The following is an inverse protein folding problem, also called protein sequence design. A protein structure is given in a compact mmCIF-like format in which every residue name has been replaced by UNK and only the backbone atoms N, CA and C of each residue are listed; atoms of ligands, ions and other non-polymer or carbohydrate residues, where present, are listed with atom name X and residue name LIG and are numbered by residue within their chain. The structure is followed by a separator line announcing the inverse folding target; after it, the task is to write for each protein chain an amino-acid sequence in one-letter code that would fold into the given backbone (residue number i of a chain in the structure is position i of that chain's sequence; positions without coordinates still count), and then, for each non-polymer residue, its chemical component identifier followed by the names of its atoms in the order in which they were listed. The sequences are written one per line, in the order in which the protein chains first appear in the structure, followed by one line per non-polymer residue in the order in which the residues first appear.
data_IF_802959796121
#
_entry.id   IF_802959796121
#
_cell.length_a   1.000
_cell.length_b   1.000
_cell.length_c   1.000
_cell.angle_alpha   90.00
_cell.angle_beta   90.00
_cell.angle_gamma   90.00
#
_symmetry.space_group_name_H-M   'P 1'
#
loop_
_entity.id
_entity.type
_entity.pdbx_description
1 polymer ?
#
# COMPACT_ATOMS: atom_id res chain seq x y z
N UNK A 1 -4.09 -23.39 57.96
CA UNK A 1 -4.69 -21.93 57.25
C UNK A 1 -3.54 -21.89 56.22
N UNK A 2 -2.57 -23.17 56.06
CA UNK A 2 -1.38 -22.53 55.09
C UNK A 2 -2.58 -23.41 53.66
N UNK A 3 -3.22 -24.23 53.73
CA UNK A 3 -4.05 -25.12 52.74
C UNK A 3 -5.00 -24.35 51.49
N UNK A 4 -5.82 -23.16 52.97
CA UNK A 4 -6.17 -22.09 52.16
C UNK A 4 -5.73 -21.30 51.22
N UNK A 5 -4.73 -20.71 51.50
CA UNK A 5 -3.97 -19.50 51.07
C UNK A 5 -3.23 -19.98 49.60
N UNK A 6 -2.49 -21.63 50.13
CA UNK A 6 -1.89 -22.06 48.34
C UNK A 6 -2.78 -22.52 47.62
N UNK A 7 -4.11 -22.74 47.88
CA UNK A 7 -4.99 -22.92 46.74
C UNK A 7 -6.04 -21.86 46.52
N UNK A 8 -5.89 -20.59 46.93
CA UNK A 8 -6.14 -19.17 46.58
C UNK A 8 -5.32 -18.56 45.44
N UNK A 9 -3.87 -18.53 46.21
CA UNK A 9 -2.67 -18.22 44.80
C UNK A 9 -2.89 -19.15 43.60
N UNK A 10 -3.34 -20.46 43.84
CA UNK A 10 -3.05 -21.42 42.48
C UNK A 10 -4.36 -20.99 41.75
N UNK A 11 -5.61 -20.78 41.53
CA UNK A 11 -6.98 -19.98 41.46
C UNK A 11 -6.37 -18.79 40.48
N UNK A 12 -5.36 -17.97 41.62
CA UNK A 12 -5.63 -16.43 41.12
C UNK A 12 -3.99 -16.60 39.43
N UNK A 13 -3.34 -18.09 39.80
CA UNK A 13 -2.47 -17.80 38.81
C UNK A 13 -3.19 -18.54 37.50
N UNK A 14 -3.46 -19.23 37.92
CA UNK A 14 -4.67 -19.95 36.63
C UNK A 14 -5.53 -18.64 35.49
N UNK A 15 -6.12 -17.90 36.65
CA UNK A 15 -6.91 -16.78 35.57
C UNK A 15 -5.96 -15.72 35.39
N UNK A 16 -4.55 -15.36 36.05
CA UNK A 16 -3.89 -15.21 35.68
C UNK A 16 -3.30 -15.18 33.95
N UNK A 17 -2.96 -16.59 34.04
CA UNK A 17 -2.72 -17.38 32.42
C UNK A 17 -3.63 -17.16 31.58
N UNK A 18 -4.89 -17.73 32.03
CA UNK A 18 -5.89 -17.62 31.07
C UNK A 18 -5.69 -16.32 30.17
N UNK A 19 -5.84 -15.27 31.11
CA UNK A 19 -5.73 -13.69 30.60
C UNK A 19 -4.65 -12.94 29.64
N UNK A 20 -3.24 -13.51 30.52
CA UNK A 20 -2.52 -13.42 29.90
C UNK A 20 -2.11 -14.23 28.08
N UNK A 21 -2.74 -15.30 28.02
CA UNK A 21 -3.31 -16.15 27.03
C UNK A 21 -4.32 -15.41 25.90
N UNK A 22 -5.26 -14.89 26.38
CA UNK A 22 -6.05 -14.46 25.56
C UNK A 22 -5.49 -13.07 25.36
N UNK A 23 -4.72 -12.23 26.00
CA UNK A 23 -3.76 -11.04 25.63
C UNK A 23 -2.95 -10.88 24.45
N UNK A 24 -2.65 -12.41 24.75
CA UNK A 24 -1.22 -12.72 23.85
C UNK A 24 -1.88 -12.72 21.78
N UNK A 25 -2.84 -13.97 22.31
CA UNK A 25 -3.55 -14.33 21.04
C UNK A 25 -4.43 -12.65 20.52
N UNK A 26 -4.92 -11.72 20.97
CA UNK A 26 -5.39 -10.42 20.59
C UNK A 26 -4.28 -9.64 20.07
N UNK A 27 -3.41 -9.68 20.57
CA UNK A 27 -2.12 -8.81 20.44
C UNK A 27 -1.75 -8.93 19.19
N UNK A 28 -1.29 -10.50 18.75
CA UNK A 28 -0.09 -11.05 17.55
C UNK A 28 -1.48 -10.88 16.73
N UNK A 29 -2.55 -11.40 16.81
CA UNK A 29 -3.76 -11.30 15.84
C UNK A 29 -4.02 -9.53 14.95
N UNK A 30 -3.60 -8.66 15.54
CA UNK A 30 -3.73 -7.16 15.88
C UNK A 30 -2.59 -6.92 15.00
N UNK A 31 -1.55 -7.40 15.48
CA UNK A 31 -0.35 -7.18 14.71
C UNK A 31 -0.25 -7.36 13.18
N UNK A 32 -1.04 -8.58 13.11
CA UNK A 32 -0.73 -9.41 11.56
C UNK A 32 -1.56 -8.36 10.62
N UNK A 33 -2.67 -7.18 10.91
CA UNK A 33 -3.63 -6.61 10.08
C UNK A 33 -2.63 -5.47 10.05
N UNK A 34 -1.86 -4.63 10.81
CA UNK A 34 -1.37 -3.66 10.67
C UNK A 34 -0.38 -4.11 9.76
N UNK A 35 0.28 -5.09 9.78
CA UNK A 35 1.57 -5.22 8.84
C UNK A 35 1.16 -5.22 7.76
N UNK A 36 -0.21 -6.26 7.64
CA UNK A 36 -0.31 -6.20 6.23
C UNK A 36 -1.26 -5.13 5.35
N UNK A 37 -1.55 -3.80 6.12
CA UNK A 37 -1.70 -2.76 6.33
C UNK A 37 -0.98 -1.73 5.51
N UNK A 38 0.09 -2.02 5.76
CA UNK A 38 1.28 -1.24 6.01
C UNK A 38 2.01 -1.36 5.05
N UNK A 39 2.25 -2.68 4.19
CA UNK A 39 3.00 -3.30 3.05
C UNK A 39 2.09 -3.19 2.30
N UNK A 40 0.81 -2.77 1.59
CA UNK A 40 -0.09 -2.45 1.04
C UNK A 40 -0.07 -1.24 0.72
N UNK A 41 -0.22 -0.15 1.92
CA UNK A 41 -0.25 1.17 2.05
C UNK A 41 1.41 1.81 1.78
N UNK A 42 2.18 1.21 1.53
CA UNK A 42 3.44 1.77 1.21
C UNK A 42 4.05 1.33 -0.28
N UNK A 43 3.55 0.10 -0.98
CA UNK A 43 4.13 -0.29 -2.10
C UNK A 43 3.21 0.55 -3.12
N UNK A 44 2.40 -0.28 -3.25
CA UNK A 44 0.98 -0.43 -4.17
C UNK A 44 0.89 1.42 -4.34
N UNK A 45 0.34 1.78 -3.33
CA UNK A 45 -0.01 3.25 -3.35
C UNK A 45 0.95 4.24 -3.78
N UNK A 46 2.58 3.58 -3.57
CA UNK A 46 3.51 4.78 -4.29
C UNK A 46 3.80 4.70 -5.76
N UNK A 47 3.62 3.54 -6.49
CA UNK A 47 3.22 3.26 -7.92
C UNK A 47 2.34 3.96 -8.23
N UNK A 48 0.75 4.63 -7.82
CA UNK A 48 -0.24 5.00 -7.96
C UNK A 48 0.32 6.61 -7.91
N UNK A 49 0.52 6.89 -7.13
CA UNK A 49 1.51 8.18 -6.79
C UNK A 49 2.28 8.75 -7.82
N UNK A 50 3.55 8.04 -8.06
CA UNK A 50 4.22 7.75 -9.33
C UNK A 50 3.98 8.37 -10.46
N UNK A 51 3.07 7.22 -11.05
CA UNK A 51 1.92 7.42 -12.25
C UNK A 51 1.03 8.68 -12.26
N UNK A 52 0.98 9.27 -11.29
CA UNK A 52 -0.03 10.47 -11.70
C UNK A 52 0.80 11.63 -11.60
N UNK A 53 1.84 11.66 -11.20
CA UNK A 53 3.17 12.86 -11.16
C UNK A 53 3.39 13.00 -12.27
N UNK A 54 3.58 11.52 -13.32
CA UNK A 54 4.41 11.59 -14.29
C UNK A 54 3.41 11.90 -15.24
N UNK A 55 1.96 11.50 -15.12
CA UNK A 55 0.67 12.34 -15.93
C UNK A 55 0.38 13.73 -15.82
N UNK A 56 0.60 14.40 -14.34
CA UNK A 56 0.66 15.53 -14.28
C UNK A 56 1.95 16.71 -15.01
N UNK A 57 3.13 15.91 -14.90
CA UNK A 57 4.06 16.34 -16.15
C UNK A 57 4.25 16.56 -17.06
N UNK A 58 3.28 15.50 -17.91
CA UNK A 58 3.33 15.12 -19.21
C UNK A 58 2.29 16.04 -19.57
N UNK A 59 1.32 16.07 -19.04
CA UNK A 59 -0.37 17.70 -19.43
C UNK A 59 0.32 18.74 -19.29
N UNK A 60 1.63 18.79 -18.14
CA UNK A 60 2.02 20.47 -18.34
C UNK A 60 3.32 20.65 -19.18
N UNK A 61 3.89 19.65 -19.99
CA UNK A 61 4.97 19.89 -20.94
C UNK A 61 3.93 19.68 -22.23
N UNK A 62 2.57 19.28 -22.35
CA UNK A 62 1.48 19.21 -23.65
C UNK A 62 1.29 20.39 -23.72
N UNK A 63 0.98 21.05 -22.28
CA UNK A 63 0.61 22.70 -22.66
C UNK A 63 1.44 23.38 -22.41
N UNK A 64 2.65 23.41 -22.30
CA UNK A 64 4.02 24.36 -23.00
C UNK A 64 4.29 24.53 -24.41
N UNK A 65 4.36 23.23 -24.95
CA UNK A 65 4.53 22.58 -26.71
C UNK A 65 2.88 23.09 -27.17
N UNK A 66 1.76 23.25 -26.62
CA UNK A 66 0.63 23.63 -27.42
C UNK A 66 0.65 25.40 -27.55
N UNK A 67 0.84 25.70 -26.15
CA UNK A 67 1.03 27.15 -26.18
C UNK A 67 2.54 27.92 -26.89
N UNK A 68 3.67 27.22 -26.79
CA UNK A 68 4.75 27.63 -27.57
C UNK A 68 4.36 27.90 -29.25
N UNK A 69 3.03 27.38 -29.72
CA UNK A 69 2.60 27.91 -30.82
C UNK A 69 2.35 28.94 -31.30
N UNK A 70 2.50 30.18 -29.94
CA UNK A 70 1.99 31.55 -30.84
C UNK A 70 2.87 32.88 -30.33
N UNK A 71 4.19 31.92 -29.90
CA UNK A 71 5.48 33.45 -30.26
C UNK A 71 6.96 32.94 -30.50
N UNK A 72 7.33 33.66 -31.40
CA UNK A 72 9.02 33.69 -31.37
C UNK A 72 10.09 33.46 -30.82
N UNK A 73 9.35 33.14 -29.31
CA UNK A 73 10.38 33.02 -28.26
C UNK A 73 10.77 31.40 -28.14
N UNK A 74 11.10 30.93 -29.14
CA UNK A 74 11.90 29.39 -28.87
C UNK A 74 12.68 28.83 -28.07
N UNK A 75 13.36 29.52 -28.11
CA UNK A 75 14.80 29.65 -27.33
C UNK A 75 14.15 29.48 -25.53
N UNK A 76 13.10 30.16 -24.83
CA UNK A 76 12.77 30.09 -23.65
C UNK A 76 12.50 28.84 -23.08
N UNK A 77 10.94 28.57 -23.80
CA UNK A 77 10.31 27.25 -23.81
C UNK A 77 11.61 25.99 -24.07
N UNK A 78 11.85 25.76 -24.82
CA UNK A 78 13.17 25.04 -24.61
C UNK A 78 13.51 24.56 -23.06
N UNK A 79 13.83 25.45 -22.61
CA UNK A 79 14.79 25.22 -21.25
C UNK A 79 13.57 25.26 -20.62
N UNK A 80 12.42 25.23 -20.76
CA UNK A 80 11.39 24.66 -19.68
C UNK A 80 10.93 23.61 -19.74
N UNK A 81 11.21 22.85 -21.24
CA UNK A 81 10.20 21.34 -21.51
C UNK A 81 11.67 20.90 -20.96
N UNK A 82 13.24 21.55 -21.07
CA UNK A 82 14.06 20.06 -20.52
C UNK A 82 13.77 20.33 -19.06
N UNK A 83 13.44 21.50 -18.45
CA UNK A 83 13.65 21.45 -16.65
C UNK A 83 12.07 20.43 -16.51
N UNK A 84 11.37 19.86 -17.15
CA UNK A 84 10.13 19.59 -16.65
C UNK A 84 10.65 17.82 -17.37
N UNK A 85 10.94 17.89 -18.26
CA UNK A 85 11.32 15.93 -18.47
C UNK A 85 12.80 16.21 -17.22
N UNK A 86 13.28 16.76 -16.35
CA UNK A 86 14.20 16.27 -15.30
C UNK A 86 13.04 15.86 -14.56
N UNK A 87 12.01 16.56 -13.88
CA UNK A 87 11.10 16.03 -13.32
C UNK A 87 10.43 15.40 -13.40
N UNK A 88 10.09 14.54 -14.68
CA UNK A 88 9.65 13.38 -14.67
C UNK A 88 10.22 12.25 -14.43
N UNK A 89 12.33 12.41 -14.52
CA UNK A 89 12.59 11.03 -14.47
C UNK A 89 12.70 11.14 -12.75
N UNK A 90 12.44 11.80 -12.54
CA UNK A 90 12.86 11.69 -10.56
C UNK A 90 11.29 10.47 -9.96
N UNK A 91 9.82 10.68 -10.68
CA UNK A 91 8.84 9.60 -10.65
C UNK A 91 9.29 7.97 -11.27
N UNK A 92 9.62 8.36 -12.69
CA UNK A 92 9.94 6.87 -13.30
C UNK A 92 10.55 6.59 -12.53
N UNK A 93 12.20 6.75 -12.25
CA UNK A 93 13.38 5.99 -11.04
C UNK A 93 13.02 5.18 -9.96
N UNK A 94 11.71 6.53 -9.32
CA UNK A 94 11.30 5.70 -8.25
C UNK A 94 9.93 4.76 -8.50
N UNK A 95 9.23 4.60 -9.67
CA UNK A 95 8.45 3.56 -9.99
C UNK A 95 9.40 2.64 -10.29
N UNK A 96 10.94 2.46 -11.41
CA UNK A 96 11.58 1.46 -11.41
C UNK A 96 12.26 0.73 -9.88
N UNK A 97 12.49 1.63 -9.07
CA UNK A 97 12.75 1.16 -7.65
C UNK A 97 11.45 0.27 -6.85
N UNK A 98 10.56 0.51 -7.17
CA UNK A 98 9.23 0.13 -6.41
C UNK A 98 8.46 -0.73 -7.24
N UNK A 99 8.85 -1.88 -7.84
CA UNK A 99 8.30 -3.43 -8.20
C UNK A 99 7.40 -4.03 -7.41
N UNK A 100 6.38 -3.80 -7.55
CA UNK A 100 5.25 -4.92 -6.66
C UNK A 100 4.43 -5.85 -7.05
N UNK A 101 3.89 -5.38 -8.15
CA UNK A 101 3.28 -6.15 -9.19
C UNK A 101 4.12 -7.27 -10.17
N UNK A 102 3.60 -8.90 -10.19
CA UNK A 102 3.81 -9.65 -10.75
C UNK A 102 3.40 -9.01 -12.15
N UNK A 103 4.71 -8.69 -13.57
CA UNK A 103 4.25 -8.20 -14.89
C UNK A 103 4.64 -6.59 -14.77
N UNK A 104 5.12 -6.21 -13.78
CA UNK A 104 4.88 -4.71 -12.96
C UNK A 104 6.40 -4.32 -13.61
N UNK A 105 7.66 -5.06 -13.93
CA UNK A 105 8.89 -4.81 -14.06
C UNK A 105 8.67 -4.50 -15.53
N UNK A 106 8.23 -5.32 -16.80
CA UNK A 106 7.74 -5.21 -17.95
C UNK A 106 7.29 -3.83 -18.72
N UNK A 107 6.01 -3.56 -17.69
CA UNK A 107 5.27 -2.82 -18.20
C UNK A 107 5.89 -1.51 -17.37
N UNK A 108 6.81 -1.00 -16.73
CA UNK A 108 7.72 0.25 -16.07
C UNK A 108 9.34 -0.06 -17.02
N UNK A 109 10.18 -1.13 -17.91
CA UNK A 109 10.38 -1.36 -18.86
C UNK A 109 10.23 -0.38 -19.82
N UNK A 110 8.77 -1.15 -20.20
CA UNK A 110 7.86 0.01 -21.54
C UNK A 110 8.39 1.46 -21.51
N UNK A 111 7.77 1.85 -20.22
CA UNK A 111 7.21 3.15 -20.06
C UNK A 111 8.81 3.88 -20.29
N UNK A 112 9.82 3.14 -19.28
CA UNK A 112 11.21 3.82 -19.76
C UNK A 112 11.43 4.06 -21.05
N UNK A 113 11.43 2.86 -21.76
CA UNK A 113 11.49 3.43 -23.77
C UNK A 113 10.89 3.95 -24.34
N UNK A 114 9.58 3.71 -23.84
CA UNK A 114 8.53 5.22 -24.34
C UNK A 114 8.63 6.83 -23.82
N UNK A 115 9.24 7.18 -22.80
CA UNK A 115 9.83 8.25 -22.23
C UNK A 115 11.08 8.64 -22.96
N UNK A 116 12.15 7.37 -22.92
CA UNK A 116 12.85 7.85 -23.57
C UNK A 116 13.09 8.37 -25.32
N UNK A 117 11.74 7.65 -26.12
CA UNK A 117 11.61 7.83 -27.94
C UNK A 117 11.06 9.35 -27.18
N UNK A 118 10.43 9.47 -26.21
CA UNK A 118 9.22 11.02 -26.60
C UNK A 118 10.30 12.40 -26.38
N UNK A 119 11.09 11.68 -25.18
CA UNK A 119 12.29 12.54 -24.78
C UNK A 119 13.39 13.44 -25.69
N UNK A 120 13.12 12.27 -26.41
CA UNK A 120 14.12 12.33 -27.36
C UNK A 120 14.02 12.76 -28.63
N UNK A 121 12.70 12.76 -29.40
CA UNK A 121 12.14 13.23 -30.04
C UNK A 121 11.67 15.01 -29.64
N UNK A 122 11.52 14.97 -28.68
CA UNK A 122 11.23 16.81 -27.94
C UNK A 122 12.73 17.32 -27.78
N UNK A 123 13.84 16.55 -27.48
CA UNK A 123 15.36 17.24 -27.51
C UNK A 123 15.65 17.83 -28.93
N UNK A 124 15.59 16.18 -30.02
CA UNK A 124 16.62 16.52 -30.81
C UNK A 124 15.89 17.69 -32.04
N UNK A 125 14.50 18.29 -31.59
CA UNK A 125 13.43 18.63 -32.39
C UNK A 125 14.02 18.98 -33.68
N UNK A 126 13.19 17.33 -33.96
CA UNK A 126 13.30 17.15 -35.99
C UNK A 126 12.68 18.41 -36.57
N UNK A 127 13.32 18.61 -37.65
CA UNK A 127 12.77 19.65 -38.61
C UNK A 127 12.90 18.74 -40.11
N UNK A 128 10.91 19.14 -40.57
CA UNK A 128 10.22 19.63 -39.69
C UNK A 128 9.56 18.82 -38.75
N UNK A 129 9.03 19.11 -37.90
CA UNK A 129 8.43 18.81 -36.55
C UNK A 129 7.38 18.32 -37.18
N UNK A 130 7.07 17.07 -36.83
CA UNK A 130 6.35 15.98 -37.13
C UNK A 130 4.98 16.25 -36.12
N UNK A 131 3.90 16.67 -36.15
CA UNK A 131 3.10 17.07 -34.73
C UNK A 131 2.09 14.91 -34.63
N UNK A 132 1.99 14.44 -35.75
CA UNK A 132 1.41 13.01 -35.87
C UNK A 132 2.28 12.25 -35.04
N UNK A 133 3.93 12.16 -35.19
CA UNK A 133 4.68 11.36 -34.57
C UNK A 133 4.54 11.79 -33.26
N UNK A 134 4.67 13.22 -32.79
CA UNK A 134 4.65 13.74 -31.26
C UNK A 134 3.59 13.19 -30.40
N UNK A 135 2.04 13.04 -31.06
CA UNK A 135 1.15 12.68 -30.62
C UNK A 135 1.01 10.95 -30.90
N UNK A 136 1.94 10.34 -31.75
CA UNK A 136 1.72 8.94 -31.16
C UNK A 136 2.65 8.45 -29.78
N UNK A 137 3.56 8.98 -29.86
CA UNK A 137 4.94 9.03 -28.92
C UNK A 137 4.22 9.57 -27.67
N UNK A 138 3.44 10.17 -27.46
CA UNK A 138 2.94 10.84 -26.28
C UNK A 138 1.80 10.13 -26.24
N UNK A 139 1.00 9.67 -26.39
CA UNK A 139 -0.23 8.36 -26.38
C UNK A 139 0.12 7.31 -25.81
N UNK A 140 1.54 6.94 -26.75
CA UNK A 140 2.40 5.59 -26.25
C UNK A 140 2.73 6.06 -24.25
N UNK A 141 3.32 6.70 -24.21
CA UNK A 141 3.67 7.23 -23.11
C UNK A 141 2.87 7.33 -21.96
N UNK A 142 1.52 8.11 -23.00
CA UNK A 142 0.55 7.90 -21.36
C UNK A 142 0.13 6.79 -21.24
N UNK A 143 -0.85 6.15 -22.26
CA UNK A 143 -0.69 4.96 -21.76
C UNK A 143 -0.17 3.37 -20.88
N UNK A 144 1.57 3.37 -21.42
CA UNK A 144 2.48 2.66 -20.26
C UNK A 144 1.97 3.37 -18.78
N UNK A 145 2.24 4.55 -18.36
CA UNK A 145 1.91 4.80 -17.27
C UNK A 145 0.44 4.52 -16.83
N UNK A 146 -0.73 4.86 -17.79
CA UNK A 146 -2.23 4.32 -16.85
C UNK A 146 -2.32 2.70 -16.76
N UNK A 147 -1.32 1.84 -17.65
CA UNK A 147 -1.03 0.64 -17.45
C UNK A 147 -0.90 0.59 -16.19
N UNK A 148 0.41 1.30 -16.26
CA UNK A 148 0.96 0.57 -14.37
C UNK A 148 0.07 1.23 -13.21
N UNK A 149 -0.62 2.09 -13.65
CA UNK A 149 -1.61 2.81 -12.48
C UNK A 149 -2.50 2.02 -12.49
N UNK A 150 -3.08 1.43 -13.50
CA UNK A 150 -4.39 0.58 -13.30
C UNK A 150 -4.04 -0.76 -12.51
N UNK A 151 -3.22 -1.80 -13.18
CA UNK A 151 -2.42 -2.65 -12.27
C UNK A 151 -2.58 -2.59 -11.00
N UNK A 152 -1.64 -1.27 -10.63
CA UNK A 152 -1.53 -1.06 -9.55
C UNK A 152 -2.73 -0.78 -8.43
N UNK A 153 -3.53 -0.10 -9.00
CA UNK A 153 -4.97 0.68 -8.31
C UNK A 153 -5.87 -1.00 -8.10
N UNK A 154 -6.19 -1.75 -9.46
CA UNK A 154 -6.80 -2.90 -9.12
C UNK A 154 -6.17 -4.05 -8.27
N UNK A 155 -4.80 -4.34 -7.94
CA UNK A 155 -4.20 -4.93 -6.79
C UNK A 155 -4.68 -4.47 -5.64
N UNK A 156 -4.34 -3.19 -5.40
CA UNK A 156 -4.75 -2.35 -4.15
C UNK A 156 -5.98 -2.73 -3.69
N UNK A 157 -6.90 -2.68 -4.34
CA UNK A 157 -8.52 -3.40 -3.90
C UNK A 157 -8.55 -4.12 -3.74
N UNK A 158 -8.12 -5.14 -4.56
CA UNK A 158 -7.85 -6.79 -4.06
C UNK A 158 -7.72 -6.97 -2.82
N UNK A 159 -6.16 -6.79 -2.50
CA UNK A 159 -5.60 -6.74 -0.99
C UNK A 159 -6.18 -6.08 -0.09
N UNK A 160 -6.86 -4.86 -0.47
CA UNK A 160 -7.65 -4.17 0.64
C UNK A 160 -9.09 -4.90 0.74
N UNK A 161 -9.52 -5.60 -0.14
CA UNK A 161 -10.88 -6.22 0.17
C UNK A 161 -10.32 -8.04 1.18
N UNK A 162 -9.14 -8.60 0.83
CA UNK A 162 -8.44 -9.61 1.50
C UNK A 162 -8.06 -8.78 2.81
N UNK A 163 -7.77 -8.07 3.04
CA UNK A 163 -7.47 -7.35 4.39
C UNK A 163 -8.37 -7.21 5.32
N UNK A 164 -9.47 -6.65 4.82
CA UNK A 164 -10.61 -6.87 5.29
C UNK A 164 -11.54 -7.90 5.53
N UNK A 165 -11.46 -8.75 5.06
CA UNK A 165 -11.87 -10.36 4.84
C UNK A 165 -11.33 -11.00 6.40
N UNK A 166 -10.24 -10.61 6.17
CA UNK A 166 -9.07 -11.54 7.29
C UNK A 166 -9.26 -10.73 8.33
N UNK A 167 -9.50 -9.25 8.66
CA UNK A 167 -10.01 -8.53 9.73
C UNK A 167 -11.39 -9.08 10.30
N UNK A 168 -12.18 -9.20 9.78
CA UNK A 168 -13.50 -9.57 10.02
C UNK A 168 -13.77 -11.27 10.60
N UNK A 169 -12.52 -12.08 10.32
CA UNK A 169 -12.31 -13.18 10.93
C UNK A 169 -11.93 -13.19 12.07
N UNK A 170 -10.71 -12.44 12.03
CA UNK A 170 -9.44 -12.32 13.12
C UNK A 170 -10.73 -11.65 14.70
N UNK A 171 -11.60 -10.30 13.94
CA UNK A 171 -12.57 -10.18 15.17
C UNK A 171 -13.39 -11.29 15.40
N UNK A 172 -14.10 -11.95 14.69
CA UNK A 172 -14.86 -12.82 14.95
C UNK A 172 -14.17 -14.20 15.55
N UNK A 173 -13.26 -14.56 15.62
CA UNK A 173 -12.07 -15.56 16.38
C UNK A 173 -11.75 -14.85 18.01
N UNK A 174 -11.35 -13.73 18.02
CA UNK A 174 -11.41 -12.52 18.97
C UNK A 174 -12.38 -12.82 19.80
N UNK A 175 -13.73 -12.66 19.34
CA UNK A 175 -14.94 -12.73 19.97
C UNK A 175 -15.26 -13.99 20.64
N UNK A 176 -15.49 -15.17 20.04
CA UNK A 176 -15.21 -16.22 20.36
C UNK A 176 -14.50 -16.83 21.46
N UNK A 177 -13.55 -16.44 21.28
CA UNK A 177 -11.86 -16.65 22.80
C UNK A 177 -12.08 -15.64 23.41
N UNK A 178 -12.67 -14.68 23.37
CA UNK A 178 -13.08 -13.36 24.72
C UNK A 178 -14.14 -14.06 25.47
N UNK A 179 -15.81 -14.67 24.89
CA UNK A 179 -16.60 -15.52 25.48
C UNK A 179 -16.00 -16.38 26.09
N UNK A 180 -15.38 -17.63 25.13
CA UNK A 180 -14.75 -18.83 26.12
C UNK A 180 -14.44 -18.39 27.06
N UNK A 181 -13.10 -17.24 27.15
CA UNK A 181 -12.41 -17.05 28.54
C UNK A 181 -13.06 -16.71 29.33
N UNK A 182 -14.10 -15.92 29.28
CA UNK A 182 -14.89 -15.24 30.15
C UNK A 182 -16.28 -16.18 30.37
N UNK A 183 -16.35 -17.38 29.77
CA UNK A 183 -17.11 -18.63 30.33
C UNK A 183 -16.44 -19.33 31.78
N UNK A 184 -15.32 -19.67 31.35
CA UNK A 184 -13.92 -20.37 31.94
C UNK A 184 -13.80 -19.41 32.87
N UNK A 185 -13.62 -18.25 33.40
CA UNK A 185 -13.53 -17.30 34.15
C UNK A 185 -14.56 -17.40 35.27
N UNK A 186 -15.87 -17.18 34.65
CA UNK A 186 -16.85 -17.21 35.25
C UNK A 186 -17.34 -18.76 36.10
N UNK A 187 -16.89 -19.96 35.17
CA UNK A 187 -17.02 -21.17 36.09
C UNK A 187 -15.71 -20.96 37.31
N UNK A 188 -14.92 -20.90 36.49
CA UNK A 188 -13.79 -20.94 37.59
C UNK A 188 -13.98 -20.02 39.05
N UNK A 189 -14.59 -19.00 39.31
CA UNK A 189 -14.81 -18.07 40.15
C UNK A 189 -16.21 -18.80 41.12
N UNK A 190 -17.01 -19.42 40.77
CA UNK A 190 -18.00 -20.33 41.11
C UNK A 190 -17.41 -21.00 42.21
N UNK A 191 -16.75 -21.89 41.22
CA UNK A 191 -16.18 -23.07 41.26
C UNK A 191 -15.14 -23.36 42.72
N UNK A 192 -14.32 -22.21 42.46
CA UNK A 192 -13.27 -22.22 43.47
C UNK A 192 -13.49 -21.92 44.92
N UNK A 193 -14.71 -21.64 44.85
CA UNK A 193 -15.31 -21.04 46.44
C UNK A 193 -15.92 -22.10 46.96
N UNK A 194 -16.95 -22.69 46.13
CA UNK A 194 -16.92 -24.11 46.34
C UNK A 194 -16.13 -25.16 47.09
N UNK A 195 -15.54 -25.41 46.28
CA UNK A 195 -14.41 -26.85 46.35
C UNK A 195 -13.54 -25.76 47.69
N UNK A 196 -13.55 -24.45 48.11
CA UNK A 196 -12.76 -23.94 49.55
C UNK A 196 -13.78 -24.71 50.41
N UNK A 197 -15.05 -24.51 50.43
CA UNK A 197 -15.49 -24.37 51.62
C UNK A 197 -16.02 -26.01 51.67
N UNK A 198 -16.28 -26.69 50.74
CA UNK A 198 -16.80 -28.03 51.14
C UNK A 198 -15.58 -29.28 51.16
N UNK A 199 -14.79 -28.67 51.32
CA UNK A 199 -13.20 -29.84 51.74
C UNK A 199 -13.02 -29.36 53.58
N UNK A 200 -13.89 -28.43 54.18
CA UNK A 200 -13.59 -27.81 55.55
C UNK A 200 -14.04 -29.05 56.74
#
# INVERSE_FOLDING_TARGET
MKNIKTKLIIGIVIVFLISYAIMMVNMGTSQSIVNKSDSLLTSNYASIKHTFRMLTILNDVNGIIAQGLSEDSVAGETLSIIKKLEFFEQPLKLQTDNITEPGESELTNNLQRSFDAWRHYLIAREEPFYWEEFNKLMQELRRDIINIYQMNALALEEKNDAIKKHAEYVLKLQKNVGIAGLVILGVCLILLPVYLFLRR
#
